data_IF_847000206741
#
_entry.id   IF_847000206741
#
_cell.length_a   1.000
_cell.length_b   1.000
_cell.length_c   1.000
_cell.angle_alpha   90.00
_cell.angle_beta   90.00
_cell.angle_gamma   90.00
#
_symmetry.space_group_name_H-M   'P 1'
#
loop_
_entity.id
_entity.type
_entity.pdbx_description
1 polymer ?
#
# COMPACT_ATOMS: atom_id res chain seq x y z
N UNK A 1 20.36 10.91 0.46
CA UNK A 1 20.13 10.90 1.78
C UNK A 1 18.81 9.62 1.66
N UNK A 2 19.10 8.13 1.79
CA UNK A 2 18.11 7.46 1.62
C UNK A 2 16.53 7.29 2.41
N UNK A 3 15.73 7.25 1.89
CA UNK A 3 14.48 7.23 2.53
C UNK A 3 14.36 5.88 3.17
N UNK A 4 13.37 5.58 4.29
CA UNK A 4 13.31 3.81 4.51
C UNK A 4 11.94 3.84 4.66
N UNK A 5 11.43 2.53 3.51
CA UNK A 5 10.10 2.38 4.01
C UNK A 5 10.13 1.04 4.79
N UNK A 6 9.01 1.18 5.72
CA UNK A 6 8.57 -0.29 6.51
C UNK A 6 7.41 -0.83 5.63
N UNK A 7 7.28 -2.05 5.54
CA UNK A 7 5.66 -2.63 5.11
C UNK A 7 4.69 -2.42 6.33
N UNK A 8 3.77 -2.10 6.36
CA UNK A 8 2.83 -1.91 7.79
C UNK A 8 1.95 -3.65 7.91
N UNK A 9 2.28 -4.79 6.85
CA UNK A 9 1.75 -6.34 7.30
C UNK A 9 2.80 -6.93 7.63
N UNK A 10 4.15 -7.02 7.49
CA UNK A 10 5.20 -7.78 7.60
C UNK A 10 6.22 -7.15 8.36
N UNK A 11 6.12 -6.06 8.80
CA UNK A 11 7.03 -4.81 9.79
C UNK A 11 8.67 -5.10 9.41
N UNK A 12 8.90 -5.30 8.53
CA UNK A 12 9.87 -5.84 7.58
C UNK A 12 10.63 -4.51 6.86
N UNK A 13 11.40 -3.93 6.22
CA UNK A 13 12.37 -3.30 5.85
C UNK A 13 11.66 -3.76 3.97
N UNK A 14 11.40 -2.36 2.84
CA UNK A 14 11.24 -2.30 2.10
C UNK A 14 12.36 -1.81 1.00
N UNK A 15 13.63 -2.76 0.38
CA UNK A 15 14.23 -2.92 -0.14
C UNK A 15 13.69 -1.70 -1.56
N UNK A 16 13.93 -0.62 -2.06
CA UNK A 16 13.27 0.31 -2.68
C UNK A 16 14.10 -0.28 -4.13
N UNK A 17 15.36 -0.72 -4.05
CA UNK A 17 16.02 -1.04 -5.54
C UNK A 17 16.21 -2.37 -6.22
N UNK A 18 15.59 -3.23 -5.40
CA UNK A 18 14.81 -4.53 -5.26
C UNK A 18 13.41 -4.60 -5.75
N UNK A 19 12.56 -4.19 -4.79
CA UNK A 19 10.86 -4.43 -5.36
C UNK A 19 10.55 -3.00 -5.34
N UNK A 20 9.29 -3.02 -5.82
CA UNK A 20 8.71 -1.24 -5.80
C UNK A 20 8.20 -1.23 -4.40
N UNK A 21 8.29 -0.17 -4.47
CA UNK A 21 7.79 0.35 -3.21
C UNK A 21 5.92 0.91 -3.06
N UNK A 22 5.28 -0.15 -2.33
CA UNK A 22 3.91 0.37 -2.86
C UNK A 22 3.17 1.24 -1.28
N UNK A 23 2.58 2.07 -1.86
CA UNK A 23 1.61 2.79 -1.45
C UNK A 23 0.53 2.89 -1.06
N UNK A 24 -0.05 2.78 0.55
CA UNK A 24 -1.46 2.00 0.81
C UNK A 24 -1.84 3.74 1.53
N UNK A 25 -2.61 4.09 1.24
CA UNK A 25 -3.43 5.48 1.38
C UNK A 25 -4.61 4.99 2.50
N UNK A 26 -5.08 5.77 3.25
CA UNK A 26 -6.47 5.45 4.34
C UNK A 26 -6.92 6.44 4.41
N UNK A 27 -7.89 6.24 4.15
CA UNK A 27 -8.92 7.14 4.56
C UNK A 27 -9.96 7.18 5.44
N UNK A 28 -10.34 7.52 6.30
CA UNK A 28 -11.50 6.96 7.49
C UNK A 28 -12.37 8.62 7.09
N UNK A 29 -13.63 7.94 7.64
CA UNK A 29 -14.96 8.34 7.29
C UNK A 29 -15.11 8.84 5.80
N UNK A 30 -14.30 8.33 4.77
CA UNK A 30 -14.82 8.86 3.44
C UNK A 30 -15.92 8.79 3.13
N UNK A 31 -17.45 8.94 3.58
CA UNK A 31 -18.29 9.31 3.33
C UNK A 31 -18.72 10.50 3.93
N UNK A 32 -17.90 11.28 4.58
CA UNK A 32 -18.58 12.50 5.32
C UNK A 32 -17.52 13.66 4.93
N UNK A 33 -17.39 14.71 5.46
CA UNK A 33 -17.09 15.81 4.63
C UNK A 33 -15.41 15.53 4.87
N UNK A 34 -14.63 16.39 4.34
CA UNK A 34 -13.44 16.55 4.38
C UNK A 34 -13.14 17.03 5.83
N UNK A 35 -13.49 17.66 6.62
CA UNK A 35 -13.24 18.02 7.86
C UNK A 35 -13.46 16.98 9.36
N UNK A 36 -14.21 15.97 8.43
CA UNK A 36 -14.39 14.56 9.53
C UNK A 36 -13.00 13.40 8.91
N UNK A 37 -12.75 13.80 8.10
CA UNK A 37 -11.72 12.64 7.00
C UNK A 37 -10.38 12.88 8.41
N UNK A 38 -9.81 11.35 8.23
CA UNK A 38 -8.87 11.52 8.30
C UNK A 38 -7.81 10.59 7.55
N UNK A 39 -6.29 10.98 6.86
CA UNK A 39 -5.88 10.31 6.01
C UNK A 39 -4.36 9.64 6.75
N UNK A 40 -4.17 8.29 6.43
CA UNK A 40 -2.79 8.21 6.74
C UNK A 40 -2.21 7.31 5.62
N UNK A 41 -0.40 7.74 5.53
CA UNK A 41 0.06 7.24 4.24
C UNK A 41 0.61 5.71 5.14
N UNK A 42 0.55 4.53 3.97
CA UNK A 42 1.47 3.38 4.87
C UNK A 42 2.05 2.90 3.93
N UNK A 43 3.15 2.00 4.10
CA UNK A 43 4.07 1.70 2.92
C UNK A 43 3.85 -0.08 2.92
N UNK A 44 3.62 -0.92 2.24
CA UNK A 44 3.81 -1.75 2.17
C UNK A 44 4.24 -2.73 0.94
N UNK A 45 4.67 -4.26 1.34
CA UNK A 45 5.28 -5.03 -0.34
C UNK A 45 3.75 -5.52 -1.12
N UNK A 46 4.04 -5.07 -2.31
CA UNK A 46 2.68 -5.76 -2.71
C UNK A 46 2.06 -6.53 -2.75
N UNK A 47 2.74 -7.92 -2.63
CA UNK A 47 2.24 -9.20 -2.39
C UNK A 47 1.52 -9.48 -0.70
N UNK A 48 2.64 -8.58 0.02
CA UNK A 48 1.56 -8.55 1.02
C UNK A 48 0.39 -8.11 1.33
N UNK A 49 0.32 -6.91 0.49
CA UNK A 49 -1.28 -6.40 0.57
C UNK A 49 -2.24 -7.73 -0.22
N UNK A 50 -1.39 -8.12 -1.39
CA UNK A 50 -2.44 -9.04 -2.00
C UNK A 50 -2.92 -10.14 -1.14
N UNK A 51 -1.62 -10.55 0.09
CA UNK A 51 -2.14 -11.75 0.86
C UNK A 51 -3.19 -11.38 1.58
N UNK A 52 -3.28 -9.92 1.91
CA UNK A 52 -4.80 -9.70 2.95
C UNK A 52 -5.72 -9.49 2.15
N UNK A 53 -5.94 -9.45 1.31
CA UNK A 53 -7.05 -9.09 0.10
C UNK A 53 -7.48 -10.27 -0.42
N UNK A 54 -8.72 -10.14 -0.34
CA UNK A 54 -9.66 -11.59 -0.77
C UNK A 54 -9.56 -11.56 -2.01
N UNK A 55 -9.57 -12.62 -2.81
CA UNK A 55 -9.59 -12.85 -4.05
C UNK A 55 -9.96 -12.11 -4.99
N UNK A 56 -11.25 -11.50 -5.11
CA UNK A 56 -12.57 -10.99 -5.48
C UNK A 56 -11.73 -9.12 -5.82
N UNK A 57 -10.47 -9.17 -5.01
CA UNK A 57 -10.31 -7.66 -5.59
C UNK A 57 -8.60 -7.60 -5.98
N UNK A 58 -9.25 -7.50 -7.36
CA UNK A 58 -8.06 -7.09 -8.49
C UNK A 58 -6.94 -6.21 -7.98
N UNK A 59 -4.92 -6.21 -8.01
CA UNK A 59 -4.10 -5.85 -7.62
C UNK A 59 -3.78 -5.31 -9.16
N UNK A 60 -3.74 -4.25 -9.61
CA UNK A 60 -3.10 -3.55 -10.93
C UNK A 60 -1.94 -3.85 -11.07
N UNK A 61 -1.59 -3.57 -9.85
CA UNK A 61 0.48 -3.21 -10.00
C UNK A 61 1.41 -4.61 -9.77
N UNK A 62 0.36 -5.81 -10.00
CA UNK A 62 0.74 -7.28 -10.04
C UNK A 62 0.98 -7.85 -11.60
N UNK A 63 0.61 -6.83 -12.13
CA UNK A 63 0.47 -7.65 -13.76
C UNK A 63 1.07 -6.14 -14.67
N UNK A 64 2.20 -5.65 -14.19
CA UNK A 64 2.89 -4.71 -14.85
C UNK A 64 2.72 -4.77 -16.05
N UNK A 65 3.12 -6.00 -16.44
CA UNK A 65 3.02 -6.14 -18.65
C UNK A 65 1.37 -6.00 -19.04
N UNK A 66 0.49 -6.00 -18.35
CA UNK A 66 -0.99 -5.88 -19.19
C UNK A 66 -1.67 -4.25 -18.86
N UNK A 67 -0.42 -3.41 -17.98
CA UNK A 67 -0.45 -2.56 -18.24
C UNK A 67 -0.08 -1.41 -19.12
#
# INVERSE_FOLDING_TARGET
MKKKYDCCFCSTEIISNTVEVTGLIVITNFDKSEKKQEVQQLFCHIYCLKDKLPSTIDLYGLNPEKN
#
